data_IF_170142748628
#
_entry.id   IF_170142748628
#
_cell.length_a   1.000
_cell.length_b   1.000
_cell.length_c   1.000
_cell.angle_alpha   90.00
_cell.angle_beta   90.00
_cell.angle_gamma   90.00
#
_symmetry.space_group_name_H-M   'P 1'
#
loop_
_entity.id
_entity.type
_entity.pdbx_description
1 polymer ?
#
# COMPACT_ATOMS: atom_id res chain seq x y z
N UNK A 1 19.28 -17.99 -23.59
CA UNK A 1 18.86 -18.23 -22.25
C UNK A 1 19.11 -16.92 -21.62
N UNK A 2 18.01 -17.06 -20.53
CA UNK A 2 17.40 -15.81 -20.06
C UNK A 2 17.35 -15.84 -18.77
N UNK A 3 17.55 -14.84 -18.24
CA UNK A 3 18.13 -15.18 -16.51
C UNK A 3 18.04 -13.93 -16.46
N UNK A 4 17.64 -14.19 -14.57
CA UNK A 4 16.77 -13.50 -14.17
C UNK A 4 17.63 -13.25 -12.32
N UNK A 5 18.07 -12.07 -12.07
CA UNK A 5 18.86 -12.22 -10.66
C UNK A 5 18.10 -11.45 -9.50
N UNK A 6 17.83 -12.27 -8.70
CA UNK A 6 17.22 -11.39 -7.88
C UNK A 6 17.82 -10.79 -6.28
N UNK A 7 18.02 -9.98 -5.60
CA UNK A 7 18.73 -9.27 -4.86
C UNK A 7 19.56 -8.00 -4.96
N UNK A 8 19.68 -7.15 -3.85
CA UNK A 8 20.30 -5.80 -4.37
C UNK A 8 21.97 -6.05 -2.99
N UNK A 9 22.37 -7.29 -3.00
CA UNK A 9 23.73 -7.25 -2.61
C UNK A 9 24.90 -7.63 -3.37
N UNK A 10 25.77 -7.17 -3.03
CA UNK A 10 27.41 -8.07 -3.84
C UNK A 10 27.08 -9.14 -4.71
N UNK A 11 26.94 -9.62 -4.29
CA UNK A 11 26.24 -11.81 -5.08
C UNK A 11 26.07 -11.31 -6.19
N UNK A 12 24.48 -10.19 -5.60
CA UNK A 12 23.93 -10.30 -7.45
C UNK A 12 24.30 -9.25 -8.24
N UNK A 13 25.41 -8.29 -7.65
CA UNK A 13 25.91 -7.64 -8.57
C UNK A 13 26.93 -8.60 -9.44
N UNK A 14 27.88 -9.37 -8.87
CA UNK A 14 29.09 -10.16 -9.49
C UNK A 14 28.35 -11.11 -10.36
N UNK A 15 26.87 -11.99 -10.03
CA UNK A 15 26.19 -12.79 -10.84
C UNK A 15 25.51 -11.90 -12.40
N UNK A 16 24.90 -10.78 -12.31
CA UNK A 16 24.77 -10.14 -13.03
C UNK A 16 25.98 -9.71 -13.94
N UNK A 17 27.42 -9.39 -13.30
CA UNK A 17 28.53 -8.96 -14.52
C UNK A 17 29.02 -10.42 -15.20
N UNK A 18 28.53 -11.42 -14.44
CA UNK A 18 29.70 -12.55 -15.10
C UNK A 18 28.69 -13.16 -15.96
N UNK A 19 26.98 -12.70 -15.86
CA UNK A 19 26.29 -13.07 -16.67
C UNK A 19 26.24 -12.24 -18.30
N UNK A 20 26.69 -11.25 -17.87
CA UNK A 20 27.05 -10.31 -18.91
C UNK A 20 28.18 -11.15 -20.27
N UNK A 21 29.65 -10.75 -19.15
CA UNK A 21 30.44 -11.00 -19.68
C UNK A 21 30.49 -13.07 -20.68
N UNK A 22 29.45 -13.73 -20.20
CA UNK A 22 28.93 -14.98 -20.96
C UNK A 22 27.74 -14.82 -22.34
N UNK A 23 27.54 -13.78 -22.60
CA UNK A 23 26.89 -13.49 -23.57
C UNK A 23 25.05 -14.16 -23.04
N UNK A 24 24.59 -13.88 -22.31
CA UNK A 24 23.32 -14.41 -21.17
C UNK A 24 22.69 -12.97 -20.81
N UNK A 25 21.20 -13.14 -22.07
CA UNK A 25 20.72 -12.13 -21.67
C UNK A 25 19.78 -12.15 -20.49
N UNK A 26 19.70 -10.87 -19.94
CA UNK A 26 19.47 -10.78 -18.26
C UNK A 26 18.17 -10.63 -18.61
N UNK A 27 17.16 -10.91 -18.19
CA UNK A 27 15.83 -10.73 -18.10
C UNK A 27 15.75 -9.51 -17.47
N UNK A 28 14.88 -8.77 -17.63
CA UNK A 28 14.44 -7.29 -17.00
C UNK A 28 13.40 -7.52 -16.14
N UNK A 29 12.52 -8.57 -16.69
CA UNK A 29 10.93 -8.56 -16.12
C UNK A 29 11.14 -10.43 -16.39
N UNK A 30 10.44 -10.99 -14.84
CA UNK A 30 9.99 -12.47 -15.00
C UNK A 30 9.39 -12.86 -15.90
N UNK A 31 8.60 -12.12 -16.99
CA UNK A 31 7.81 -12.94 -18.18
C UNK A 31 8.36 -12.80 -19.30
N UNK A 32 9.92 -12.68 -19.14
CA UNK A 32 10.89 -12.62 -20.77
C UNK A 32 11.24 -14.81 -20.26
N UNK A 33 11.05 -15.58 -21.62
CA UNK A 33 11.32 -16.97 -21.15
C UNK A 33 12.61 -17.24 -20.53
N UNK A 34 12.27 -17.01 -19.21
CA UNK A 34 13.49 -17.28 -17.84
C UNK A 34 13.26 -18.65 -17.95
N UNK A 35 14.72 -19.06 -18.04
CA UNK A 35 14.96 -21.20 -17.57
C UNK A 35 15.28 -21.06 -16.52
N UNK A 36 15.88 -20.04 -16.03
CA UNK A 36 17.01 -19.91 -14.22
C UNK A 36 16.75 -18.86 -13.55
N UNK A 37 16.60 -18.63 -12.73
CA UNK A 37 16.48 -17.95 -11.38
C UNK A 37 17.76 -17.92 -10.88
N UNK A 38 18.70 -16.68 -10.36
CA UNK A 38 20.05 -16.53 -9.26
C UNK A 38 19.30 -15.42 -8.42
N UNK A 39 19.54 -16.40 -6.97
CA UNK A 39 18.90 -15.49 -6.35
C UNK A 39 20.28 -15.40 -4.92
N UNK A 40 20.14 -13.95 -4.63
CA UNK A 40 21.86 -13.86 -3.84
C UNK A 40 20.79 -13.84 -2.35
N UNK A 41 21.68 -14.29 -1.05
CA UNK A 41 21.53 -14.30 0.36
C UNK A 41 20.32 -13.03 0.94
N UNK A 42 20.14 -12.30 0.21
CA UNK A 42 19.55 -10.67 0.70
C UNK A 42 18.25 -10.76 0.42
N UNK A 43 17.83 -11.81 -0.61
CA UNK A 43 16.40 -12.28 -0.66
C UNK A 43 15.90 -13.71 -0.06
N UNK A 44 14.21 -12.75 0.76
CA UNK A 44 14.03 -13.51 1.75
C UNK A 44 13.99 -15.02 1.14
N UNK A 45 14.02 -16.37 1.67
CA UNK A 45 13.43 -17.48 1.48
C UNK A 45 11.70 -17.86 1.05
N UNK A 46 11.29 -17.03 1.63
CA UNK A 46 9.77 -16.96 1.40
C UNK A 46 9.08 -15.74 0.30
N UNK A 47 10.25 -15.00 -0.24
CA UNK A 47 9.59 -14.20 -1.42
C UNK A 47 8.99 -14.61 -1.90
N UNK A 48 7.57 -13.91 -2.55
CA UNK A 48 6.85 -14.43 -3.13
C UNK A 48 7.03 -14.85 -4.78
N UNK A 49 8.16 -14.41 -5.58
CA UNK A 49 8.79 -14.15 -6.51
C UNK A 49 9.43 -15.54 -6.82
N UNK A 50 10.44 -15.84 -5.45
CA UNK A 50 11.09 -17.44 -5.16
C UNK A 50 9.80 -18.80 -4.77
N UNK A 51 8.92 -18.63 -4.27
CA UNK A 51 7.52 -19.66 -3.69
C UNK A 51 6.98 -19.87 -5.18
N UNK A 52 6.84 -18.70 -5.91
CA UNK A 52 6.40 -18.41 -6.84
C UNK A 52 7.09 -19.70 -8.35
N UNK A 53 8.54 -19.07 -8.42
CA UNK A 53 9.33 -19.84 -9.56
C UNK A 53 9.55 -21.46 -8.77
N UNK A 54 9.60 -21.65 -7.56
CA UNK A 54 9.94 -23.19 -7.47
C UNK A 54 8.16 -23.81 -7.37
N UNK A 55 7.68 -23.29 -7.39
CA UNK A 55 6.14 -23.65 -7.59
C UNK A 55 5.96 -24.17 -9.25
N UNK A 56 6.37 -23.68 -10.43
CA UNK A 56 6.43 -23.46 -11.61
C UNK A 56 7.56 -24.66 -12.30
N UNK A 57 7.70 -25.26 -10.98
CA UNK A 57 9.77 -25.76 -11.83
C UNK A 57 10.21 -25.32 -12.53
N UNK A 58 11.14 -24.05 -12.03
CA UNK A 58 11.86 -22.95 -12.78
C UNK A 58 12.95 -23.21 -11.42
N UNK A 59 14.37 -23.74 -12.06
CA UNK A 59 15.65 -23.58 -11.57
C UNK A 59 15.70 -22.92 -10.83
N UNK A 60 15.35 -22.41 -9.45
CA UNK A 60 16.15 -21.11 -8.43
C UNK A 60 17.81 -22.18 -8.17
N UNK A 61 19.00 -20.87 -8.19
CA UNK A 61 20.38 -21.45 -8.13
C UNK A 61 20.61 -20.16 -7.13
N UNK A 62 21.13 -20.64 -6.15
CA UNK A 62 21.43 -19.87 -4.89
C UNK A 62 23.47 -18.84 -5.91
N UNK A 63 23.65 -17.85 -6.00
CA UNK A 63 24.00 -16.92 -6.36
C UNK A 63 25.36 -17.20 -6.58
N UNK A 64 25.82 -17.74 -5.18
CA UNK A 64 26.99 -18.55 -4.74
C UNK A 64 27.47 -20.02 -5.56
N UNK A 65 26.58 -20.64 -5.91
CA UNK A 65 26.93 -21.80 -6.66
C UNK A 65 26.67 -21.49 -8.91
N UNK A 66 25.62 -20.71 -9.00
CA UNK A 66 25.95 -20.08 -9.71
C UNK A 66 27.42 -19.16 -10.52
N UNK A 67 27.75 -18.55 -9.34
CA UNK A 67 29.43 -17.99 -9.65
C UNK A 67 30.36 -19.27 -9.58
N UNK A 68 30.70 -20.13 -8.89
CA UNK A 68 31.46 -21.33 -8.60
C UNK A 68 31.35 -22.22 -9.30
N UNK A 69 30.41 -22.84 -9.87
CA UNK A 69 30.23 -24.27 -10.76
C UNK A 69 29.86 -23.98 -12.25
N UNK A 70 30.65 -23.31 -12.76
CA UNK A 70 30.04 -22.73 -14.39
C UNK A 70 29.69 -22.98 -15.44
N UNK A 71 30.69 -24.87 -14.95
CA UNK A 71 30.20 -25.65 -16.99
C UNK A 71 29.08 -26.97 -16.57
N UNK A 72 27.85 -26.75 -15.68
CA UNK A 72 27.10 -27.37 -15.19
C UNK A 72 25.89 -27.01 -16.33
N UNK A 73 25.90 -25.67 -17.25
CA UNK A 73 24.72 -25.34 -17.81
C UNK A 73 24.61 -24.66 -19.08
N UNK A 74 23.73 -25.79 -20.13
CA UNK A 74 24.53 -25.71 -21.29
C UNK A 74 24.72 -24.03 -22.20
N UNK A 75 25.28 -23.99 -22.65
CA UNK A 75 25.35 -23.57 -24.02
C UNK A 75 24.69 -22.96 -25.14
N UNK A 76 24.11 -21.95 -25.24
CA UNK A 76 23.03 -21.89 -26.31
C UNK A 76 23.62 -22.47 -27.96
N UNK A 77 22.70 -23.51 -28.25
CA UNK A 77 23.03 -23.83 -29.69
C UNK A 77 22.63 -22.15 -30.82
N UNK A 78 23.63 -22.08 -31.65
CA UNK A 78 22.93 -21.04 -32.61
C UNK A 78 21.83 -21.12 -33.39
N UNK A 79 21.19 -20.25 -33.88
CA UNK A 79 19.80 -20.23 -34.55
C UNK A 79 20.03 -20.61 -36.17
N UNK A 80 21.13 -21.28 -36.57
CA UNK A 80 21.58 -21.23 -37.93
C UNK A 80 21.72 -23.04 -38.42
N UNK A 81 20.76 -23.17 -38.31
CA UNK A 81 20.57 -24.80 -39.29
C UNK A 81 19.18 -25.17 -39.53
N UNK A 82 17.62 -24.29 -40.10
CA UNK A 82 17.03 -24.95 -40.51
C UNK A 82 16.93 -24.84 -41.71
N UNK A 83 17.75 -25.99 -42.59
CA UNK A 83 18.13 -25.92 -44.20
C UNK A 83 18.46 -27.28 -44.66
N UNK A 84 17.49 -28.22 -44.76
CA UNK A 84 17.27 -29.07 -46.22
C UNK A 84 18.14 -30.86 -45.06
N UNK A 85 17.45 -31.54 -45.12
CA UNK A 85 17.53 -33.00 -45.18
C UNK A 85 18.02 -33.86 -46.58
N UNK A 86 19.51 -34.80 -46.36
CA UNK A 86 19.27 -35.60 -46.82
C UNK A 86 19.29 -36.51 -46.15
N UNK A 87 18.48 -37.65 -46.22
CA UNK A 87 18.85 -39.32 -45.98
C UNK A 87 20.27 -39.91 -46.25
N UNK A 88 20.76 -40.34 -45.21
CA UNK A 88 22.18 -41.42 -45.16
C UNK A 88 22.04 -42.38 -44.43
N UNK A 89 22.57 -43.05 -44.46
CA UNK A 89 22.80 -44.88 -44.06
C UNK A 89 23.75 -44.74 -42.98
N UNK A 90 23.67 -45.57 -42.35
CA UNK A 90 24.62 -46.13 -40.97
C UNK A 90 24.22 -45.57 -40.17
N UNK A 91 24.24 -46.25 -38.20
CA UNK A 91 24.39 -47.55 -38.46
C UNK A 91 24.97 -47.31 -36.70
N UNK A 92 25.04 -48.49 -35.74
CA UNK A 92 25.65 -48.76 -34.51
C UNK A 92 25.04 -48.24 -33.42
N UNK A 93 24.40 -49.17 -33.06
CA UNK A 93 24.30 -48.87 -31.05
C UNK A 93 25.72 -48.75 -29.77
N UNK A 94 26.11 -48.68 -28.92
CA UNK A 94 24.67 -48.12 -27.63
C UNK A 94 24.36 -47.38 -26.71
N UNK A 95 23.35 -46.98 -26.27
CA UNK A 95 23.06 -47.61 -24.63
C UNK A 95 23.43 -45.70 -23.89
N UNK A 96 23.00 -44.90 -23.94
CA UNK A 96 23.14 -43.59 -22.46
C UNK A 96 21.67 -44.05 -22.01
N UNK A 97 21.05 -44.26 -20.97
CA UNK A 97 19.71 -44.25 -19.96
C UNK A 97 19.92 -42.86 -20.07
N UNK A 98 19.09 -41.73 -21.29
CA UNK A 98 18.54 -40.56 -20.12
C UNK A 98 17.08 -40.42 -20.05
N UNK A 99 17.08 -40.18 -18.47
CA UNK A 99 15.71 -39.93 -17.78
C UNK A 99 14.75 -39.12 -18.88
N UNK A 100 14.01 -39.13 -19.83
CA UNK A 100 13.21 -38.56 -20.70
C UNK A 100 12.45 -37.09 -19.58
N UNK A 101 13.03 -36.07 -19.76
CA UNK A 101 12.70 -34.56 -18.97
C UNK A 101 11.39 -34.90 -19.33
N UNK A 102 10.67 -34.24 -18.40
CA UNK A 102 9.37 -34.07 -18.31
C UNK A 102 8.81 -32.77 -19.56
N UNK A 103 8.40 -33.51 -20.71
CA UNK A 103 7.40 -32.50 -21.08
C UNK A 103 6.59 -31.63 -20.29
N UNK A 104 7.26 -30.26 -19.91
CA UNK A 104 6.28 -29.11 -19.62
C UNK A 104 4.79 -29.60 -19.99
N UNK A 105 3.63 -30.31 -19.92
CA UNK A 105 2.33 -30.14 -20.56
C UNK A 105 1.92 -28.73 -20.81
N UNK A 106 1.48 -27.74 -22.13
CA UNK A 106 1.06 -26.50 -22.02
C UNK A 106 0.20 -25.98 -20.58
N UNK A 107 0.27 -25.73 -19.73
CA UNK A 107 -0.74 -24.93 -18.85
C UNK A 107 -1.93 -24.72 -19.56
N UNK A 108 -2.80 -25.11 -19.27
CA UNK A 108 -4.48 -24.28 -20.17
C UNK A 108 -4.49 -23.39 -20.38
N UNK A 109 -4.67 -22.46 -20.87
CA UNK A 109 -5.02 -21.28 -21.35
C UNK A 109 -6.04 -20.15 -20.19
N UNK A 110 -6.58 -20.66 -19.37
CA UNK A 110 -7.42 -20.51 -18.08
C UNK A 110 -5.93 -20.09 -16.91
N UNK A 111 -5.22 -21.51 -16.79
CA UNK A 111 -3.93 -21.29 -15.94
C UNK A 111 -3.09 -20.87 -16.03
N UNK A 112 -2.62 -19.90 -17.32
CA UNK A 112 -1.52 -19.27 -17.69
C UNK A 112 -2.49 -18.10 -18.03
N UNK A 113 -3.44 -17.45 -18.13
CA UNK A 113 -4.29 -16.40 -17.52
C UNK A 113 -4.76 -15.70 -16.17
N UNK A 114 -4.56 -16.91 -15.50
CA UNK A 114 -5.10 -16.84 -13.62
C UNK A 114 -3.58 -16.44 -13.23
N UNK A 115 -2.82 -17.12 -13.92
CA UNK A 115 -1.11 -16.65 -13.36
C UNK A 115 -0.61 -15.29 -13.72
N UNK A 116 -0.76 -14.56 -15.03
CA UNK A 116 -0.81 -13.98 -15.50
C UNK A 116 -1.42 -12.89 -14.68
N UNK A 117 -2.75 -12.96 -14.63
CA UNK A 117 -3.46 -11.86 -13.76
C UNK A 117 -3.26 -11.90 -12.44
N UNK A 118 -2.61 -12.81 -11.02
CA UNK A 118 -1.81 -12.87 -10.13
C UNK A 118 -0.57 -12.19 -10.04
N UNK A 119 0.00 -11.98 -11.26
CA UNK A 119 1.72 -11.47 -10.98
C UNK A 119 1.07 -10.13 -11.80
N UNK A 120 0.42 -10.03 -12.44
CA UNK A 120 -0.11 -8.42 -12.87
C UNK A 120 -0.28 -7.72 -11.53
N UNK A 121 -1.17 -8.32 -10.80
CA UNK A 121 -1.55 -7.57 -9.70
C UNK A 121 -0.73 -7.71 -8.37
N UNK A 122 0.46 -8.76 -8.67
CA UNK A 122 1.41 -8.34 -7.16
C UNK A 122 2.52 -7.37 -7.84
N UNK A 123 2.61 -7.24 -8.75
CA UNK A 123 3.56 -6.51 -9.84
C UNK A 123 2.87 -4.70 -9.79
N UNK A 124 1.61 -4.59 -9.88
CA UNK A 124 0.95 -3.11 -9.56
C UNK A 124 0.36 -3.13 -8.34
N UNK A 125 1.11 -3.76 -7.66
CA UNK A 125 0.40 -3.60 -5.92
C UNK A 125 0.86 -2.72 -5.52
N UNK A 126 0.36 -1.29 -5.32
CA UNK A 126 0.81 0.10 -5.03
C UNK A 126 1.02 -0.03 -3.26
N UNK A 127 2.11 0.32 -3.62
CA UNK A 127 2.62 0.16 -1.88
C UNK A 127 1.78 0.93 -1.25
N UNK A 128 1.26 1.72 -1.84
CA UNK A 128 0.03 2.43 -0.72
C UNK A 128 -0.90 1.56 -0.52
N UNK A 129 -1.54 1.01 -1.76
CA UNK A 129 -2.81 -0.33 -1.29
C UNK A 129 -2.17 -1.35 -0.20
N UNK A 130 -0.93 -1.84 -0.20
CA UNK A 130 -0.56 -2.58 1.14
C UNK A 130 -0.37 -1.81 2.45
N UNK A 131 0.32 -0.56 2.70
CA UNK A 131 -0.06 0.46 3.55
C UNK A 131 -0.95 0.79 4.44
N UNK A 132 -2.16 0.83 3.25
CA UNK A 132 -3.36 1.27 3.81
C UNK A 132 -4.10 -0.22 4.33
N UNK A 133 -3.76 -1.48 3.85
CA UNK A 133 -4.65 -2.39 4.15
C UNK A 133 -3.50 -3.10 5.41
N UNK A 134 -2.34 -2.49 6.02
CA UNK A 134 -1.80 -3.14 6.99
C UNK A 134 -2.55 -1.83 8.02
N UNK A 135 -2.79 -0.66 7.47
CA UNK A 135 -3.34 0.18 8.60
C UNK A 135 -4.56 -0.29 8.85
N UNK A 136 -5.63 -0.18 8.13
CA UNK A 136 -7.02 -1.44 7.99
C UNK A 136 -7.04 -2.21 9.02
N UNK A 137 -5.91 -3.51 8.90
CA UNK A 137 -5.78 -4.43 9.98
C UNK A 137 -5.49 -4.16 11.00
N UNK A 138 -4.79 -3.13 11.14
CA UNK A 138 -4.04 -2.25 12.77
C UNK A 138 -5.58 -1.59 12.99
N UNK A 139 -5.88 -0.80 12.11
CA UNK A 139 -7.12 -0.55 13.41
C UNK A 139 -8.16 -1.39 13.37
N UNK A 140 -8.47 -2.51 12.73
CA UNK A 140 -9.39 -3.81 12.80
C UNK A 140 -8.78 -4.15 14.22
N UNK A 141 -7.57 -4.45 14.61
CA UNK A 141 -7.00 -5.31 15.44
C UNK A 141 -6.64 -4.56 16.71
N UNK A 142 -6.90 -3.32 16.70
CA UNK A 142 -6.86 -2.23 17.76
C UNK A 142 -8.08 -2.34 18.25
N UNK A 143 -9.45 -2.30 17.56
CA UNK A 143 -11.01 -2.98 18.13
C UNK A 143 -11.11 -3.68 18.28
N UNK A 144 -10.49 -5.09 18.24
CA UNK A 144 -10.50 -6.20 18.54
C UNK A 144 -9.50 -6.47 19.90
N UNK A 145 -8.70 -5.59 20.10
CA UNK A 145 -7.77 -5.62 21.30
C UNK A 145 -8.58 -6.15 22.70
N UNK A 146 -9.66 -5.78 22.97
CA UNK A 146 -10.31 -5.43 24.54
C UNK A 146 -11.05 -7.67 24.17
N UNK A 147 -11.69 -7.71 23.36
CA UNK A 147 -12.04 -8.81 22.95
C UNK A 147 -10.62 -10.35 23.00
N UNK A 148 -9.09 -10.03 22.56
CA UNK A 148 -8.55 -10.91 22.48
C UNK A 148 -7.60 -10.79 23.90
N UNK A 149 -7.77 -9.56 24.60
CA UNK A 149 -7.70 -9.83 25.98
C UNK A 149 -8.02 -9.46 27.38
N UNK A 150 -9.23 -10.03 26.70
CA UNK A 150 -10.46 -10.61 27.98
C UNK A 150 -11.04 -9.48 28.58
N UNK A 151 -10.81 -8.07 27.95
CA UNK A 151 -11.68 -6.93 28.19
C UNK A 151 -10.55 -6.01 28.79
N UNK A 152 -9.10 -6.48 29.29
CA UNK A 152 -8.01 -5.91 30.25
C UNK A 152 -7.02 -4.52 29.38
N UNK A 153 -7.31 -4.36 27.96
CA UNK A 153 -7.09 -3.28 27.07
C UNK A 153 -8.24 -1.97 27.10
N UNK A 154 -9.16 -2.15 27.12
CA UNK A 154 -10.35 -1.54 27.16
C UNK A 154 -10.31 -0.44 28.22
N UNK A 155 -9.52 0.13 29.13
CA UNK A 155 -9.06 1.26 29.37
C UNK A 155 -8.01 1.77 29.11
N UNK A 156 -7.08 1.25 28.47
CA UNK A 156 -5.41 1.71 27.79
C UNK A 156 -5.97 2.04 26.46
N UNK A 157 -7.11 1.62 25.77
CA UNK A 157 -7.78 1.85 24.47
C UNK A 157 -8.17 3.57 24.67
N UNK A 158 -9.26 3.25 25.55
CA UNK A 158 -10.02 4.81 26.14
C UNK A 158 -9.04 5.69 26.43
N UNK A 159 -7.87 5.60 27.32
CA UNK A 159 -7.11 6.48 27.83
C UNK A 159 -6.39 6.90 26.84
N UNK A 160 -5.78 6.46 25.66
CA UNK A 160 -4.94 6.74 24.53
C UNK A 160 -6.31 7.68 23.61
N UNK A 161 -7.40 6.71 23.12
CA UNK A 161 -8.55 8.02 22.64
C UNK A 161 -8.82 9.24 23.67
N UNK A 162 -8.87 9.04 24.62
CA UNK A 162 -9.30 10.76 25.81
C UNK A 162 -7.80 11.80 25.20
N UNK A 163 -6.56 11.08 25.28
CA UNK A 163 -5.22 11.67 24.66
C UNK A 163 -5.58 12.23 23.54
N UNK A 164 -5.59 11.54 22.55
CA UNK A 164 -5.76 11.53 21.11
C UNK A 164 -6.84 12.57 20.44
N UNK A 165 -7.96 12.04 21.12
CA UNK A 165 -8.91 12.78 20.67
C UNK A 165 -9.23 14.13 21.32
N UNK A 166 -8.86 14.72 22.72
CA UNK A 166 -8.61 15.84 23.30
C UNK A 166 -10.26 15.46 24.02
N UNK A 167 -10.64 14.08 24.10
CA UNK A 167 -12.41 13.54 24.35
C UNK A 167 -12.40 13.19 26.16
N UNK A 168 -12.92 14.40 27.11
CA UNK A 168 -13.63 14.10 28.07
C UNK A 168 -14.59 12.92 28.26
N UNK A 169 -15.62 12.83 27.27
CA UNK A 169 -16.32 11.80 27.50
C UNK A 169 -15.46 9.83 26.86
N UNK A 170 -14.54 10.26 26.17
CA UNK A 170 -13.51 8.91 25.70
C UNK A 170 -12.44 9.16 27.41
N UNK A 171 -12.06 10.05 28.03
CA UNK A 171 -11.64 10.03 29.72
C UNK A 171 -12.39 9.19 30.40
N UNK A 172 -14.17 9.85 30.88
CA UNK A 172 -14.70 9.01 31.53
C UNK A 172 -15.15 7.51 30.95
N UNK A 173 -15.10 6.98 29.86
CA UNK A 173 -15.20 6.43 29.29
C UNK A 173 -13.92 5.08 30.34
N UNK A 174 -13.09 5.61 29.74
CA UNK A 174 -11.46 4.82 30.22
C UNK A 174 -11.58 4.50 31.96
N UNK A 175 -12.18 5.77 32.59
CA UNK A 175 -12.24 5.47 34.25
C UNK A 175 -13.28 4.33 34.35
N UNK A 176 -14.52 4.40 33.66
CA UNK A 176 -15.36 3.33 34.13
C UNK A 176 -14.79 1.85 33.45
N UNK A 177 -14.19 1.52 32.52
CA UNK A 177 -13.40 0.59 31.89
C UNK A 177 -12.56 0.10 32.95
N UNK A 178 -11.55 0.92 33.64
CA UNK A 178 -10.48 0.77 34.75
C UNK A 178 -10.91 0.09 35.99
N UNK A 179 -12.20 1.28 36.36
CA UNK A 179 -12.75 0.45 37.59
C UNK A 179 -13.50 -1.37 37.25
N UNK A 180 -14.18 -0.92 36.14
CA UNK A 180 -14.64 -2.57 35.68
C UNK A 180 -13.78 -3.64 35.52
N UNK A 181 -12.44 -3.00 35.09
CA UNK A 181 -11.31 -4.22 35.21
C UNK A 181 -10.93 -4.93 36.67
N UNK A 182 -10.72 -3.62 37.36
CA UNK A 182 -10.15 -3.74 38.93
C UNK A 182 -10.92 -4.83 39.53
N UNK A 183 -12.50 -4.25 39.26
CA UNK A 183 -14.05 -4.79 40.09
C UNK A 183 -14.03 -6.56 39.47
N UNK A 184 -13.47 -7.10 38.26
CA UNK A 184 -13.64 -8.15 37.29
C UNK A 184 -11.87 -9.15 38.14
N UNK A 185 -11.15 -7.92 38.65
CA UNK A 185 -9.77 -8.70 38.72
C UNK A 185 -10.24 -9.54 40.23
N UNK A 186 -10.66 -8.25 41.23
CA UNK A 186 -10.89 -8.64 42.56
C UNK A 186 -12.02 -9.79 42.83
N UNK A 187 -12.96 -9.86 42.17
CA UNK A 187 -13.96 -10.94 42.06
C UNK A 187 -13.26 -12.19 41.32
N UNK A 188 -12.58 -12.04 40.74
CA UNK A 188 -11.90 -13.56 40.20
C UNK A 188 -11.28 -14.23 41.10
N UNK A 189 -9.85 -12.94 41.72
CA UNK A 189 -9.43 -13.53 42.75
C UNK A 189 -9.82 -14.11 44.20
N UNK A 190 -10.88 -13.93 44.43
CA UNK A 190 -11.78 -14.22 45.47
C UNK A 190 -12.48 -14.99 45.09
N UNK A 191 -13.04 -15.82 44.04
CA UNK A 191 -13.29 -16.76 43.43
C UNK A 191 -12.36 -18.24 43.42
N UNK A 192 -10.77 -17.24 42.76
CA UNK A 192 -9.91 -18.29 42.71
C UNK A 192 -9.28 -18.92 44.42
N UNK A 193 -9.81 -18.45 45.19
CA UNK A 193 -9.51 -18.44 46.63
C UNK A 193 -10.48 -19.92 47.20
N UNK A 194 -11.82 -19.35 46.91
CA UNK A 194 -12.68 -20.70 47.39
C UNK A 194 -12.30 -21.80 46.52
N UNK A 195 -11.69 -21.79 45.81
CA UNK A 195 -11.55 -23.37 45.21
C UNK A 195 -10.36 -23.79 45.62
N UNK A 196 -9.07 -22.61 46.16
CA UNK A 196 -7.92 -23.30 47.03
C UNK A 196 -8.70 -24.31 47.99
N UNK A 197 -9.68 -23.59 48.61
CA UNK A 197 -10.08 -24.07 49.99
C UNK A 197 -11.44 -25.33 49.82
N UNK A 198 -11.29 -25.69 48.18
CA UNK A 198 -12.26 -27.11 48.30
C UNK A 198 -13.53 -26.66 48.01
N UNK A 199 -13.39 -25.90 48.02
CA UNK A 199 -15.17 -24.87 48.16
C UNK A 199 -15.51 -25.48 46.19
N UNK A 200 -16.79 -26.17 46.52
CA UNK A 200 -17.10 -25.58 44.26
C UNK A 200 -17.53 -24.68 44.30
N UNK A 201 -16.60 -23.72 44.14
CA UNK A 201 -16.77 -21.93 43.60
C UNK A 201 -17.97 -22.25 42.57
N UNK A 202 -18.97 -21.46 43.02
CA UNK A 202 -19.88 -20.54 41.60
C UNK A 202 -19.65 -20.04 41.61
N UNK A 203 -19.22 -19.72 40.09
CA UNK A 203 -18.13 -18.15 39.29
C UNK A 203 -19.02 -16.88 40.34
N UNK A 204 -18.56 -16.16 40.43
CA UNK A 204 -19.48 -14.87 40.71
C UNK A 204 -20.13 -14.15 39.42
N UNK A 205 -21.61 -14.46 38.89
CA UNK A 205 -22.69 -13.61 38.34
C UNK A 205 -21.86 -11.93 37.88
N UNK A 206 -21.63 -11.54 39.21
CA UNK A 206 -21.01 -9.82 38.75
C UNK A 206 -19.75 -9.80 37.94
N UNK A 207 -18.73 -11.42 38.37
CA UNK A 207 -17.38 -10.82 37.14
C UNK A 207 -17.71 -11.70 36.13
N UNK A 208 -18.37 -12.35 35.86
CA UNK A 208 -18.49 -12.54 34.24
C UNK A 208 -19.45 -11.96 33.61
N UNK A 209 -20.42 -10.67 34.47
CA UNK A 209 -20.97 -9.52 33.61
C UNK A 209 -19.89 -8.64 33.19
N UNK A 210 -18.73 -8.42 34.53
CA UNK A 210 -18.25 -7.54 34.17
C UNK A 210 -16.88 -7.77 33.14
N UNK A 211 -16.49 -9.14 33.11
CA UNK A 211 -16.10 -9.95 31.87
C UNK A 211 -16.70 -9.71 30.89
N UNK A 212 -17.63 -9.69 30.43
CA UNK A 212 -18.43 -10.27 28.91
C UNK A 212 -18.41 -8.27 28.34
N UNK A 213 -19.24 -7.03 29.77
CA UNK A 213 -19.06 -6.07 29.47
C UNK A 213 -17.51 -5.31 29.41
N UNK A 214 -16.56 -5.64 29.54
CA UNK A 214 -15.20 -5.42 29.14
C UNK A 214 -14.61 -5.93 27.76
N UNK A 215 -15.01 -7.17 27.19
CA UNK A 215 -14.62 -7.90 26.59
C UNK A 215 -15.74 -7.45 24.81
N UNK A 216 -17.02 -7.57 25.45
CA UNK A 216 -17.98 -7.26 24.07
C UNK A 216 -18.73 -5.35 24.06
N UNK A 217 -18.86 -5.13 25.35
CA UNK A 217 -19.23 -4.00 25.45
C UNK A 217 -17.51 -2.91 25.05
N UNK A 218 -16.41 -3.64 25.51
CA UNK A 218 -14.98 -2.41 24.84
C UNK A 218 -15.26 -2.83 23.39
N UNK A 219 -15.16 -4.17 22.78
CA UNK A 219 -14.96 -3.82 21.63
C UNK A 219 -16.10 -3.14 21.25
N UNK A 220 -17.02 -3.21 21.17
CA UNK A 220 -18.36 -2.75 20.55
C UNK A 220 -17.78 -1.08 20.66
N UNK A 221 -17.70 -0.26 21.46
CA UNK A 221 -16.78 0.91 21.75
C UNK A 221 -15.99 1.37 21.08
N UNK A 222 -15.11 0.54 21.35
CA UNK A 222 -13.66 0.79 20.35
C UNK A 222 -14.10 0.76 18.65
N UNK A 223 -15.23 -0.11 17.99
CA UNK A 223 -15.75 0.33 16.84
C UNK A 223 -15.98 1.48 16.61
N UNK A 224 -17.22 1.74 17.52
CA UNK A 224 -17.80 3.42 17.25
C UNK A 224 -16.70 4.20 17.53
N UNK A 225 -15.73 4.45 17.96
CA UNK A 225 -14.30 5.46 18.15
C UNK A 225 -13.89 5.10 16.81
N UNK A 226 -13.41 3.85 16.24
CA UNK A 226 -12.55 3.37 15.46
C UNK A 226 -12.31 4.64 14.23
N UNK A 227 -13.09 4.81 13.75
CA UNK A 227 -13.37 6.41 12.35
C UNK A 227 -12.53 7.57 13.06
N UNK A 228 -13.08 7.85 14.35
CA UNK A 228 -12.62 9.36 14.75
C UNK A 228 -10.74 8.82 15.31
N UNK A 229 -10.50 7.81 15.16
CA UNK A 229 -8.80 7.30 15.83
C UNK A 229 -8.31 7.23 14.05
N UNK A 230 -8.74 6.36 13.22
CA UNK A 230 -8.44 6.43 12.15
C UNK A 230 -8.79 6.88 10.93
N UNK A 231 -9.39 8.62 11.17
CA UNK A 231 -9.72 9.28 9.89
C UNK A 231 -9.12 8.90 8.44
N UNK A 232 -10.00 8.05 7.32
CA UNK A 232 -9.31 7.75 6.35
C UNK A 232 -9.24 8.85 5.65
N UNK A 233 -7.80 9.07 4.95
CA UNK A 233 -7.87 10.13 4.34
C UNK A 233 -8.75 10.33 3.41
N UNK A 234 -9.29 10.91 2.73
CA UNK A 234 -10.17 11.42 1.77
C UNK A 234 -9.95 11.50 0.30
N UNK A 235 -9.60 10.61 0.43
CA UNK A 235 -9.08 10.57 -1.58
C UNK A 235 -8.47 8.90 -1.95
N UNK A 236 -8.42 7.94 -1.10
CA UNK A 236 -8.14 6.71 -1.68
C UNK A 236 -9.42 5.36 -1.31
N UNK A 237 -8.84 4.76 -3.14
CA UNK A 237 -10.17 3.70 -3.24
C UNK A 237 -10.54 2.87 -2.32
N UNK A 238 -12.10 3.11 -2.57
CA UNK A 238 -12.57 1.83 -2.02
C UNK A 238 -12.73 0.86 -3.19
N UNK A 239 -12.77 -0.41 -2.71
CA UNK A 239 -13.28 -1.11 -3.51
C UNK A 239 -14.41 -1.04 -4.60
N UNK A 240 -14.61 -0.37 -5.31
CA UNK A 240 -16.11 0.23 -5.90
C UNK A 240 -17.36 0.03 -5.40
N UNK A 241 -17.35 0.47 -4.23
CA UNK A 241 -18.88 0.65 -3.93
C UNK A 241 -19.89 0.97 -4.90
N UNK A 242 -20.55 0.30 -5.43
CA UNK A 242 -21.28 0.82 -6.68
C UNK A 242 -22.08 1.95 -5.96
N UNK A 243 -21.98 3.34 -5.89
CA UNK A 243 -22.27 4.06 -5.40
C UNK A 243 -23.31 4.43 -6.46
N UNK A 244 -24.55 4.81 -5.92
CA UNK A 244 -25.80 4.91 -6.85
C UNK A 244 -25.57 6.04 -7.79
N UNK A 245 -26.03 6.31 -8.77
CA UNK A 245 -25.15 7.37 -9.87
C UNK A 245 -25.85 8.83 -9.01
N UNK A 246 -27.06 8.62 -8.68
CA UNK A 246 -27.38 9.66 -7.88
C UNK A 246 -26.58 10.39 -6.83
N UNK A 247 -25.91 9.55 -5.64
CA UNK A 247 -25.11 9.74 -5.10
C UNK A 247 -23.76 10.15 -5.26
N UNK A 248 -23.24 9.41 -6.47
CA UNK A 248 -21.97 10.15 -6.92
C UNK A 248 -22.17 11.27 -8.28
N UNK A 249 -23.23 11.99 -8.59
CA UNK A 249 -23.53 13.06 -9.01
C UNK A 249 -23.69 13.93 -7.62
N UNK A 250 -24.21 13.99 -7.37
CA UNK A 250 -24.88 14.46 -5.78
C UNK A 250 -23.35 14.79 -4.67
N UNK A 251 -22.16 13.96 -4.64
CA UNK A 251 -21.07 14.55 -4.35
C UNK A 251 -20.11 15.35 -4.92
N UNK A 252 -20.13 15.32 -6.26
CA UNK A 252 -19.43 15.84 -7.18
C UNK A 252 -19.77 17.52 -7.35
N UNK A 253 -21.12 17.54 -7.17
CA UNK A 253 -22.07 18.93 -6.78
C UNK A 253 -21.60 19.64 -5.46
N UNK A 254 -21.83 18.74 -4.65
CA UNK A 254 -21.09 19.60 -3.26
C UNK A 254 -19.90 19.91 -3.07
N UNK A 255 -18.87 19.21 -3.85
CA UNK A 255 -17.64 19.69 -3.76
C UNK A 255 -17.56 21.07 -4.91
N UNK A 256 -18.06 20.72 -5.77
CA UNK A 256 -18.56 22.37 -6.84
C UNK A 256 -18.81 23.18 -5.67
N UNK A 257 -19.79 23.55 -5.37
CA UNK A 257 -20.55 24.25 -4.26
C UNK A 257 -19.25 24.88 -3.01
N UNK A 258 -18.52 24.09 -2.34
CA UNK A 258 -17.86 24.01 -1.85
C UNK A 258 -16.68 24.95 -2.13
N UNK A 259 -16.35 24.70 -3.75
CA UNK A 259 -15.22 25.60 -4.34
C UNK A 259 -15.46 26.85 -4.48
N UNK A 260 -17.10 27.12 -4.66
CA UNK A 260 -17.54 28.42 -5.53
C UNK A 260 -18.03 28.97 -4.34
N UNK A 261 -18.32 28.66 -2.88
CA UNK A 261 -18.04 29.24 -1.70
C UNK A 261 -16.67 29.76 -1.38
N UNK A 262 -15.47 28.66 -1.10
CA UNK A 262 -14.37 29.18 -0.56
C UNK A 262 -13.92 30.31 -1.67
N UNK A 263 -14.00 30.01 -3.12
CA UNK A 263 -13.61 31.06 -4.07
C UNK A 263 -14.36 32.88 -3.78
N UNK A 264 -15.67 32.75 -3.45
CA UNK A 264 -16.50 33.97 -2.75
C UNK A 264 -15.67 34.61 -1.94
N UNK A 265 -15.44 33.67 -0.80
CA UNK A 265 -14.96 34.11 0.25
C UNK A 265 -13.15 34.60 0.73
N UNK A 266 -12.65 33.89 -0.35
CA UNK A 266 -11.47 34.71 -0.94
C UNK A 266 -11.21 35.81 -1.78
N UNK A 267 -12.47 36.24 -1.66
CA UNK A 267 -12.87 37.50 -2.98
C UNK A 267 -13.45 38.83 -1.82
N UNK A 268 -14.31 38.15 -0.96
CA UNK A 268 -14.90 38.79 0.01
C UNK A 268 -14.48 39.27 1.39
N UNK A 269 -13.59 38.03 1.49
CA UNK A 269 -12.91 38.72 3.06
C UNK A 269 -11.56 37.98 2.88
N UNK A 270 -10.54 37.92 2.50
CA UNK A 270 -9.28 37.64 2.39
C UNK A 270 -8.66 37.24 3.53
N UNK A 271 -8.91 37.84 4.75
CA UNK A 271 -8.30 37.45 6.16
C UNK A 271 -9.14 36.46 7.07
N UNK A 272 -10.03 36.31 6.93
CA UNK A 272 -10.71 35.14 7.01
C UNK A 272 -10.38 33.48 6.69
N UNK A 273 -10.37 34.00 5.24
CA UNK A 273 -9.78 32.52 4.21
C UNK A 273 -8.38 32.55 4.13
N UNK A 274 -7.47 33.47 4.72
CA UNK A 274 -5.92 32.99 5.28
C UNK A 274 -6.39 32.03 6.77
N UNK A 275 -7.08 32.74 7.16
CA UNK A 275 -7.19 31.78 9.08
C UNK A 275 -7.39 30.32 8.86
N UNK A 276 -8.78 30.76 7.57
CA UNK A 276 -9.37 29.03 7.16
C UNK A 276 -8.31 27.98 6.40
N UNK A 277 -7.22 28.58 5.88
CA UNK A 277 -6.39 28.11 5.07
C UNK A 277 -7.14 27.38 3.68
N UNK A 278 -7.59 28.38 2.77
CA UNK A 278 -8.39 27.92 1.71
C UNK A 278 -6.98 28.06 0.64
N UNK A 279 -7.04 27.06 0.14
CA UNK A 279 -6.27 26.73 -1.12
C UNK A 279 -4.76 25.65 -0.29
N UNK A 280 -5.16 26.04 0.70
CA UNK A 280 -3.48 25.06 1.63
C UNK A 280 -3.63 23.78 2.65
N UNK A 281 -3.64 22.81 1.20
CA UNK A 281 -3.89 21.51 1.92
C UNK A 281 -2.69 21.35 2.96
N UNK A 282 -1.45 22.08 2.93
CA UNK A 282 -0.40 21.47 3.73
C UNK A 282 -0.57 22.25 4.74
N UNK A 283 -1.76 22.97 5.30
CA UNK A 283 -1.84 23.64 6.47
C UNK A 283 -3.06 22.73 7.16
N UNK A 284 -2.75 22.00 7.80
CA UNK A 284 -4.27 21.10 8.86
C UNK A 284 -5.04 21.51 9.42
N UNK A 285 -5.64 22.61 8.67
CA UNK A 285 -6.72 23.45 9.34
C UNK A 285 -8.00 22.61 9.28
N UNK A 286 -8.05 21.75 8.98
CA UNK A 286 -9.82 21.08 8.69
C UNK A 286 -10.70 21.50 8.04
N UNK A 287 -11.02 22.34 7.08
CA UNK A 287 -11.59 23.01 6.48
C UNK A 287 -11.66 22.56 4.63
N UNK A 288 -13.12 22.08 4.12
CA UNK A 288 -12.92 21.58 3.01
C UNK A 288 -13.45 22.84 2.37
N UNK A 289 -12.50 23.54 1.30
CA UNK A 289 -12.75 24.49 0.09
C UNK A 289 -13.05 23.06 -0.88
N UNK A 290 -13.25 22.43 -1.04
CA UNK A 290 -13.57 21.29 -2.13
C UNK A 290 -12.61 21.30 -3.32
N UNK A 291 -11.22 21.30 -2.60
CA UNK A 291 -9.86 20.55 -3.37
C UNK A 291 -8.97 22.10 -3.82
N UNK A 292 -9.38 23.44 -3.30
CA UNK A 292 -8.51 24.29 -4.01
C UNK A 292 -7.10 24.37 -4.06
N UNK A 293 -5.84 25.03 -4.50
CA UNK A 293 -4.99 24.98 -4.18
C UNK A 293 -4.26 26.22 -4.76
N UNK A 294 -3.80 27.21 -3.68
CA UNK A 294 -3.56 28.23 -3.74
C UNK A 294 -1.84 28.60 -4.51
N UNK A 295 -1.97 28.97 -5.94
CA UNK A 295 -0.99 28.74 -6.33
C UNK A 295 0.65 29.78 -6.00
N UNK A 296 0.40 31.10 -5.32
CA UNK A 296 0.95 31.83 -4.91
C UNK A 296 1.64 31.45 -3.05
N UNK A 297 1.13 30.14 -2.36
CA UNK A 297 1.35 30.27 -1.40
C UNK A 297 1.78 28.81 -0.71
N UNK A 298 0.91 28.03 -1.61
CA UNK A 298 1.78 26.55 -1.91
C UNK A 298 2.59 25.90 -2.12
N UNK A 299 3.37 25.01 -1.43
CA UNK A 299 4.59 24.66 -1.99
C UNK A 299 4.69 23.64 -3.24
N UNK A 300 5.69 23.88 -3.52
CA UNK A 300 5.49 22.87 -5.31
C UNK A 300 5.51 21.33 -5.25
N UNK A 301 5.70 20.63 -3.92
CA UNK A 301 4.94 19.45 -3.59
C UNK A 301 3.43 19.36 -3.57
N UNK A 302 2.74 20.11 -3.61
CA UNK A 302 1.33 20.16 -3.42
C UNK A 302 0.88 21.10 -4.54
N UNK A 303 1.51 21.62 -5.72
CA UNK A 303 1.37 22.00 -6.63
C UNK A 303 1.31 21.01 -7.59
N UNK A 304 2.08 20.20 -7.22
CA UNK A 304 2.54 18.82 -8.34
C UNK A 304 1.58 17.85 -8.48
N UNK A 305 0.02 17.78 -7.07
CA UNK A 305 -0.56 16.90 -7.14
C UNK A 305 -1.88 17.62 -7.45
N UNK A 306 -1.72 18.87 -8.53
CA UNK A 306 -2.90 19.66 -9.15
C UNK A 306 -2.94 18.84 -10.30
N UNK A 307 -3.74 18.38 -11.15
CA UNK A 307 -3.65 17.66 -12.26
C UNK A 307 -3.71 18.51 -13.86
N UNK A 308 -2.27 18.13 -14.16
CA UNK A 308 -1.91 19.15 -15.58
C UNK A 308 -0.60 19.55 -15.04
N UNK A 309 -0.17 19.56 -13.69
CA UNK A 309 0.81 20.02 -12.81
C UNK A 309 1.87 19.13 -12.98
N UNK A 310 2.71 19.02 -13.87
CA UNK A 310 4.10 18.32 -13.43
C UNK A 310 5.14 18.89 -11.94
N UNK A 311 5.57 17.81 -11.97
CA UNK A 311 6.52 18.65 -10.48
C UNK A 311 8.25 19.34 -10.92
N UNK A 312 7.93 19.90 -12.13
CA UNK A 312 8.95 20.62 -13.17
C UNK A 312 8.32 22.01 -13.22
N UNK A 313 7.27 21.86 -13.77
CA UNK A 313 6.24 23.23 -13.52
C UNK A 313 6.17 23.56 -12.36
N UNK A 314 5.64 22.73 -11.20
CA UNK A 314 5.60 23.25 -10.23
C UNK A 314 6.71 23.92 -9.49
N UNK A 315 8.06 23.76 -9.61
CA UNK A 315 9.07 24.03 -9.30
C UNK A 315 9.21 25.11 -10.00
N UNK A 316 9.24 25.48 -11.12
CA UNK A 316 8.91 26.57 -12.23
C UNK A 316 8.28 27.93 -11.48
N UNK A 317 6.93 27.25 -11.35
CA UNK A 317 5.51 28.09 -10.42
C UNK A 317 5.99 28.81 -8.98
N UNK A 318 6.69 28.12 -8.61
CA UNK A 318 7.68 28.63 -7.43
C UNK A 318 8.50 29.66 -7.46
N UNK A 319 9.68 29.19 -8.26
CA UNK A 319 10.71 30.10 -8.93
C UNK A 319 10.30 31.40 -9.11
N UNK A 320 9.11 31.14 -10.25
CA UNK A 320 8.69 32.42 -10.99
C UNK A 320 8.04 33.41 -9.99
N UNK A 321 7.29 32.86 -9.41
CA UNK A 321 6.63 33.49 -8.15
C UNK A 321 7.74 34.38 -7.41
N UNK A 322 8.51 33.84 -6.80
CA UNK A 322 9.59 34.44 -5.71
C UNK A 322 10.70 35.58 -6.70
N UNK A 323 10.79 35.19 -8.43
CA UNK A 323 11.33 36.23 -8.98
C UNK A 323 10.75 37.09 -9.39
N UNK A 324 9.21 36.84 -9.96
CA UNK A 324 8.71 37.97 -10.67
C UNK A 324 7.12 38.57 -9.58
N UNK A 325 6.92 38.54 -8.41
CA UNK A 325 5.85 38.25 -7.66
C UNK A 325 4.63 37.44 -7.83
N UNK A 326 3.51 37.56 -7.10
CA UNK A 326 2.64 36.69 -7.06
C UNK A 326 1.70 36.71 -8.38
N UNK A 327 1.34 35.51 -8.92
CA UNK A 327 0.29 34.81 -10.64
C UNK A 327 -0.79 35.79 -9.86
N UNK A 328 -1.59 36.19 -10.90
CA UNK A 328 -2.91 36.61 -11.21
C UNK A 328 -3.66 35.85 -11.79
N UNK A 329 -3.77 35.11 -12.59
CA UNK A 329 -4.53 33.94 -13.11
C UNK A 329 -3.74 32.95 -13.43
N UNK A 330 -4.50 31.99 -14.14
CA UNK A 330 -4.09 30.87 -14.98
C UNK A 330 -3.26 31.50 -16.41
N UNK A 331 -3.71 31.93 -17.07
CA UNK A 331 -2.85 32.94 -18.50
C UNK A 331 -1.64 33.15 -17.68
N UNK A 332 -1.21 33.72 -17.02
CA UNK A 332 -0.08 34.06 -16.52
C UNK A 332 1.12 32.73 -16.22
N UNK A 333 0.23 31.63 -15.86
CA UNK A 333 1.16 30.27 -15.62
C UNK A 333 1.37 30.11 -17.03
N UNK A 334 0.66 29.90 -17.86
CA UNK A 334 1.30 29.48 -19.42
C UNK A 334 2.21 30.39 -19.52
N UNK A 335 2.20 31.77 -19.51
CA UNK A 335 3.38 32.40 -19.59
C UNK A 335 4.57 32.47 -19.24
N UNK A 336 4.47 32.46 -18.20
CA UNK A 336 5.93 32.95 -17.08
C UNK A 336 6.13 31.26 -16.53
N UNK A 337 5.41 30.41 -16.50
CA UNK A 337 5.67 29.43 -15.74
C UNK A 337 5.92 27.59 -16.99
N UNK A 338 5.54 28.25 -18.17
CA UNK A 338 5.12 27.15 -18.98
C UNK A 338 4.41 26.11 -18.59
N UNK A 339 3.42 26.22 -18.13
CA UNK A 339 2.14 25.43 -17.78
C UNK A 339 1.56 25.27 -19.17
N UNK A 340 1.19 23.64 -19.27
CA UNK A 340 0.67 23.12 -20.65
C UNK A 340 -0.33 23.93 -21.12
N UNK A 341 -1.08 24.36 -22.26
CA UNK A 341 -2.18 24.65 -22.49
C UNK A 341 -3.07 23.58 -22.07
N UNK A 342 -3.03 22.42 -22.30
CA UNK A 342 -4.26 21.45 -22.26
C UNK A 342 -4.58 21.17 -20.80
N UNK A 343 -3.65 21.27 -19.88
CA UNK A 343 -3.80 21.60 -18.46
C UNK A 343 -4.82 22.98 -17.85
N UNK A 344 -4.75 23.85 -18.46
CA UNK A 344 -5.36 25.39 -18.68
C UNK A 344 -7.38 25.38 -18.10
N UNK A 345 -7.79 24.30 -18.50
CA UNK A 345 -9.04 23.94 -17.71
C UNK A 345 -8.93 22.86 -16.64
N UNK A 346 -8.08 22.37 -16.04
CA UNK A 346 -8.23 21.59 -15.18
C UNK A 346 -7.30 22.80 -14.19
N UNK A 347 -6.65 23.37 -14.16
CA UNK A 347 -5.59 23.98 -13.41
C UNK A 347 -7.05 25.48 -12.84
N UNK A 348 -7.17 25.66 -14.02
CA UNK A 348 -8.27 26.81 -13.74
C UNK A 348 -9.71 26.12 -12.50
N UNK A 349 -9.87 24.90 -12.86
CA UNK A 349 -11.12 24.64 -12.39
C UNK A 349 -10.86 24.16 -10.81
N UNK A 350 -9.83 24.18 -10.35
CA UNK A 350 -8.59 24.22 -8.70
C UNK A 350 -8.26 25.22 -8.35
N UNK A 351 -7.53 25.90 -9.16
CA UNK A 351 -6.48 27.10 -9.20
C UNK A 351 -7.42 28.41 -8.10
N UNK A 352 -6.61 29.31 -7.29
CA UNK A 352 -6.58 30.02 -6.72
C UNK A 352 -5.68 31.05 -6.89
N UNK A 353 -4.98 32.66 -6.51
CA UNK A 353 -4.65 33.12 -6.97
C UNK A 353 -4.73 34.32 -5.26
N UNK A 354 -4.04 33.61 -3.84
CA UNK A 354 -4.46 34.28 -2.95
C UNK A 354 -3.00 35.46 -2.28
#
# INVERSE_FOLDING_TARGET
MRILVLGTGPGAANARRLAHERGLRLARHALDSVTYIVADDTVNPRDPKLVAARALGVHVVPDTEFVNQPEQWPAPRDAADSAVAPMGHHGGRPSGHHPRSPHGHPRSPQVQQAMDSLFKAINNADPTAIREALRQFGSILWALSPLLTGGLSAPIIFGHAAAKLKSVVAGIAAFLYAGMAIAYITLFAMDAQKLDDGQFANVNPLAMISLFALMLGGTAHAFMIRNKMFPRAEGDDTPRRVIPADDAEARVLARRERRARARRLLADDPAMADELGIGRPDLDLGYDDGGLVDVNHAPAEILATMRGVDAKTAERIVTMRELSGPFASVAELVVRADLDPDAVRLVEEYAVFG
#
